data_IF_508559002211
#
_entry.id   IF_508559002211
#
_cell.length_a   1.000
_cell.length_b   1.000
_cell.length_c   1.000
_cell.angle_alpha   90.00
_cell.angle_beta   90.00
_cell.angle_gamma   90.00
#
_symmetry.space_group_name_H-M   'P 1'
#
loop_
_entity.id
_entity.type
_entity.pdbx_description
1 polymer ?
#
# COMPACT_ATOMS: atom_id res chain seq x y z
N UNK A 1 -9.25 -21.79 -6.36
CA UNK A 1 -7.77 -22.14 -6.08
C UNK A 1 -6.85 -20.96 -4.88
N UNK A 2 -6.40 -21.60 -3.84
CA UNK A 2 -5.98 -20.34 -3.09
C UNK A 2 -4.74 -19.33 -3.84
N UNK A 3 -5.08 -18.12 -3.29
CA UNK A 3 -3.65 -17.27 -3.74
C UNK A 3 -2.75 -17.95 -3.59
N UNK A 4 -1.63 -17.68 -4.50
CA UNK A 4 -0.22 -18.08 -4.21
C UNK A 4 0.83 -16.59 -4.26
N UNK A 5 1.00 -15.94 -3.67
CA UNK A 5 2.07 -14.41 -3.95
C UNK A 5 3.20 -14.55 -4.11
N UNK A 6 3.80 -15.68 -3.72
CA UNK A 6 5.45 -15.54 -3.83
C UNK A 6 5.50 -16.06 -5.63
N UNK A 7 4.37 -16.54 -6.10
CA UNK A 7 4.68 -16.87 -7.39
C UNK A 7 4.21 -15.37 -8.15
N UNK A 8 3.57 -14.95 -7.64
CA UNK A 8 2.47 -13.48 -8.55
C UNK A 8 4.05 -12.41 -8.41
N UNK A 9 4.31 -12.62 -7.10
CA UNK A 9 5.86 -11.89 -6.85
C UNK A 9 7.30 -12.17 -8.04
N UNK A 10 7.44 -13.37 -7.69
CA UNK A 10 8.34 -13.99 -8.77
C UNK A 10 7.92 -13.72 -10.62
N UNK A 11 6.99 -13.60 -10.92
CA UNK A 11 5.68 -13.42 -12.28
C UNK A 11 5.88 -11.65 -12.67
N UNK A 12 6.20 -11.31 -11.71
CA UNK A 12 6.22 -9.51 -11.90
C UNK A 12 7.68 -9.34 -12.09
N UNK A 13 8.34 -9.42 -11.35
CA UNK A 13 9.81 -10.08 -11.64
C UNK A 13 10.19 -9.93 -13.02
N UNK A 14 10.05 -11.21 -13.23
CA UNK A 14 10.01 -11.66 -14.86
C UNK A 14 9.30 -10.82 -15.82
N UNK A 15 8.15 -10.43 -15.30
CA UNK A 15 7.70 -9.34 -16.76
C UNK A 15 8.15 -7.90 -16.60
N UNK A 16 8.97 -7.38 -15.20
CA UNK A 16 9.77 -6.25 -15.31
C UNK A 16 11.19 -6.08 -15.97
N UNK A 17 11.68 -7.55 -16.10
CA UNK A 17 12.91 -7.86 -16.77
C UNK A 17 12.89 -7.78 -18.19
N UNK A 18 11.66 -8.26 -18.34
CA UNK A 18 10.88 -8.14 -19.88
C UNK A 18 10.54 -6.76 -20.75
N UNK A 19 10.69 -5.78 -19.47
CA UNK A 19 10.57 -4.22 -20.17
C UNK A 19 11.48 -3.29 -20.11
N UNK A 20 12.85 -3.99 -19.29
CA UNK A 20 13.99 -3.69 -19.28
C UNK A 20 14.71 -3.57 -20.88
N UNK A 21 14.29 -4.33 -21.50
CA UNK A 21 14.75 -4.99 -22.77
C UNK A 21 14.31 -3.87 -23.65
N UNK A 22 13.26 -3.10 -23.18
CA UNK A 22 12.39 -2.18 -24.25
C UNK A 22 12.71 -0.56 -23.70
N UNK A 23 13.50 -0.29 -22.56
CA UNK A 23 13.52 0.96 -22.22
C UNK A 23 14.63 0.49 -20.48
N UNK A 24 15.04 1.94 -20.29
CA UNK A 24 16.31 1.77 -19.19
C UNK A 24 15.03 1.60 -18.10
N UNK A 25 16.23 0.84 -16.99
CA UNK A 25 15.57 0.57 -15.42
C UNK A 25 14.89 2.17 -14.59
N UNK A 26 15.28 3.02 -15.00
CA UNK A 26 15.00 4.60 -14.53
C UNK A 26 13.70 4.80 -15.40
N UNK A 27 13.37 4.20 -16.74
CA UNK A 27 12.04 4.52 -17.41
C UNK A 27 10.77 3.24 -17.22
N UNK A 28 11.19 2.60 -15.78
CA UNK A 28 10.17 1.91 -15.37
C UNK A 28 9.80 2.04 -14.27
N UNK A 29 8.59 2.19 -14.24
CA UNK A 29 7.95 2.72 -12.81
C UNK A 29 7.00 1.33 -12.19
N UNK A 30 7.84 0.19 -11.01
CA UNK A 30 6.48 -0.37 -10.95
C UNK A 30 5.02 0.00 -10.20
N UNK A 31 4.25 0.13 -10.45
CA UNK A 31 3.09 0.77 -9.91
C UNK A 31 2.44 0.11 -8.70
N UNK A 32 2.11 -1.57 -9.32
CA UNK A 32 1.43 -2.57 -8.48
C UNK A 32 2.49 -3.95 -8.80
N UNK A 33 1.48 -5.06 -7.85
CA UNK A 33 1.98 -6.12 -8.40
C UNK A 33 1.61 -6.98 -9.69
N UNK A 34 0.90 -6.50 -10.39
CA UNK A 34 0.79 -6.15 -11.57
C UNK A 34 0.28 -5.66 -12.64
N UNK A 35 0.82 -4.09 -12.27
CA UNK A 35 0.82 -2.98 -13.24
C UNK A 35 2.74 -2.49 -12.90
N UNK A 36 3.04 -1.85 -14.05
CA UNK A 36 4.42 -1.52 -14.56
C UNK A 36 3.97 0.17 -15.28
N UNK A 37 4.56 1.41 -15.20
CA UNK A 37 4.36 2.57 -16.01
C UNK A 37 5.86 2.75 -16.83
N UNK A 38 5.94 2.75 -18.17
CA UNK A 38 6.93 2.17 -18.85
C UNK A 38 7.06 3.87 -19.55
N UNK A 39 8.10 5.16 -19.59
CA UNK A 39 8.29 5.93 -20.16
C UNK A 39 8.96 5.65 -21.93
N UNK A 40 8.38 5.41 -22.77
CA UNK A 40 9.08 5.25 -23.95
C UNK A 40 9.00 6.09 -24.54
N UNK A 41 9.26 7.87 -24.31
CA UNK A 41 9.41 8.73 -25.27
C UNK A 41 10.57 8.89 -26.21
N UNK A 42 11.90 8.48 -25.51
CA UNK A 42 12.75 8.29 -26.51
C UNK A 42 13.33 7.03 -27.49
N UNK A 43 12.94 6.00 -26.94
CA UNK A 43 13.36 4.24 -26.89
C UNK A 43 12.19 4.00 -28.32
N UNK A 44 10.95 4.06 -28.29
CA UNK A 44 10.30 3.17 -28.71
C UNK A 44 10.19 3.24 -30.50
N UNK A 45 10.50 3.99 -30.80
CA UNK A 45 11.38 4.26 -32.27
C UNK A 45 12.10 2.79 -32.80
N UNK A 46 13.26 2.21 -31.81
CA UNK A 46 13.69 1.94 -31.97
C UNK A 46 13.17 0.23 -31.84
N UNK A 47 11.70 -0.01 -31.61
CA UNK A 47 11.07 -1.46 -31.93
C UNK A 47 10.15 -1.10 -32.54
N UNK A 48 9.55 -0.36 -33.74
CA UNK A 48 8.10 -0.40 -34.44
C UNK A 48 8.50 0.83 -35.43
N UNK A 49 7.58 1.03 -36.44
CA UNK A 49 7.11 2.61 -36.69
C UNK A 49 5.85 2.70 -36.23
N UNK A 50 5.09 2.59 -35.16
CA UNK A 50 3.77 3.09 -34.23
C UNK A 50 4.02 2.77 -33.08
N UNK A 51 3.54 3.63 -32.17
CA UNK A 51 3.97 3.46 -30.33
C UNK A 51 2.33 1.58 -30.14
N UNK A 52 1.38 1.55 -31.09
CA UNK A 52 0.87 0.59 -31.12
C UNK A 52 1.50 -1.20 -31.56
N UNK A 53 2.37 -0.87 -32.32
CA UNK A 53 2.93 -1.80 -32.76
C UNK A 53 4.13 -1.89 -31.93
N UNK A 54 4.30 -1.03 -30.81
CA UNK A 54 5.72 -1.61 -29.94
C UNK A 54 5.06 -2.08 -28.85
N UNK A 55 4.02 -1.72 -28.77
CA UNK A 55 2.63 -2.27 -27.58
C UNK A 55 1.99 -3.87 -27.53
N UNK A 56 2.03 -3.86 -29.01
CA UNK A 56 2.03 -5.37 -30.08
C UNK A 56 2.92 -6.69 -29.41
N UNK A 57 4.43 -6.09 -29.50
CA UNK A 57 5.44 -6.22 -29.86
C UNK A 57 5.63 -6.65 -27.64
N UNK A 58 5.66 -5.79 -27.48
CA UNK A 58 5.32 -6.25 -25.87
C UNK A 58 5.01 -7.18 -25.02
N UNK A 59 3.34 -6.99 -25.74
CA UNK A 59 2.71 -8.25 -25.34
C UNK A 59 2.93 -9.73 -26.22
N UNK A 60 3.58 -9.34 -27.01
CA UNK A 60 4.18 -11.32 -27.79
C UNK A 60 5.19 -11.28 -27.26
N UNK A 61 6.21 -10.96 -26.38
CA UNK A 61 7.41 -11.02 -25.62
C UNK A 61 7.24 -11.60 -24.34
N UNK A 62 5.94 -10.61 -23.85
CA UNK A 62 5.57 -11.35 -22.04
C UNK A 62 4.63 -12.69 -22.60
N UNK A 63 3.83 -12.98 -23.41
CA UNK A 63 3.17 -14.11 -23.96
C UNK A 63 4.24 -15.20 -24.37
N UNK A 64 5.16 -15.19 -25.52
CA UNK A 64 5.78 -16.28 -25.76
C UNK A 64 6.87 -16.42 -24.57
N UNK A 65 7.69 -15.57 -23.44
CA UNK A 65 8.78 -16.32 -22.63
C UNK A 65 7.53 -16.44 -21.27
N UNK A 66 6.50 -16.31 -20.86
CA UNK A 66 5.42 -16.16 -19.36
C UNK A 66 4.27 -17.16 -19.74
N UNK A 67 3.45 -16.94 -20.83
CA UNK A 67 2.38 -18.10 -21.05
C UNK A 67 1.58 -16.62 -20.61
N UNK A 68 1.63 -14.98 -20.24
CA UNK A 68 0.79 -14.47 -19.73
C UNK A 68 -0.02 -13.58 -20.84
N UNK A 69 -0.70 -12.86 -20.92
CA UNK A 69 -1.40 -11.85 -21.40
C UNK A 69 -1.18 -10.80 -20.92
N UNK A 70 -0.88 -9.62 -21.19
CA UNK A 70 -0.75 -7.60 -20.92
C UNK A 70 -1.93 -7.30 -21.66
N UNK A 71 -2.09 -6.44 -20.79
CA UNK A 71 -3.14 -5.14 -21.38
C UNK A 71 -2.27 -3.65 -21.70
N UNK A 72 -2.33 -3.33 -22.69
CA UNK A 72 -1.46 -1.67 -22.53
C UNK A 72 -2.08 -0.42 -22.75
N UNK A 73 -1.99 0.11 -21.81
CA UNK A 73 -2.75 1.69 -22.11
C UNK A 73 -1.42 2.30 -22.39
N UNK A 74 -1.94 3.34 -23.43
CA UNK A 74 -0.88 3.96 -24.40
C UNK A 74 -1.40 5.56 -24.21
N UNK A 75 -0.55 7.06 -23.82
CA UNK A 75 -0.77 7.97 -23.71
C UNK A 75 0.18 8.77 -23.33
N UNK A 76 -0.11 10.01 -23.59
CA UNK A 76 1.21 11.64 -23.61
C UNK A 76 1.82 11.73 -22.53
N UNK A 77 1.25 11.13 -21.07
CA UNK A 77 1.50 10.89 -19.60
C UNK A 77 0.78 9.83 -18.85
N UNK A 78 1.48 9.64 -17.86
CA UNK A 78 0.86 8.41 -16.96
C UNK A 78 -0.50 8.23 -16.30
N UNK A 79 -1.42 9.65 -16.41
CA UNK A 79 -2.84 9.86 -16.30
C UNK A 79 -3.53 9.16 -17.43
N UNK A 80 -2.95 9.63 -18.25
CA UNK A 80 -3.90 8.96 -19.59
C UNK A 80 -3.75 7.64 -20.10
N UNK A 81 -2.22 6.95 -19.91
CA UNK A 81 -2.09 6.21 -19.84
C UNK A 81 -2.19 5.06 -18.78
N UNK A 82 -2.42 5.41 -17.94
CA UNK A 82 -3.53 4.62 -16.77
C UNK A 82 -5.15 4.64 -17.29
N UNK A 83 -5.54 5.92 -17.33
CA UNK A 83 -6.95 5.78 -17.86
C UNK A 83 -7.19 4.91 -19.47
N UNK A 84 -6.57 4.79 -20.37
CA UNK A 84 -6.47 4.42 -21.65
C UNK A 84 -6.24 2.74 -21.06
N UNK A 85 -5.37 1.99 -19.98
CA UNK A 85 -5.32 1.07 -19.89
C UNK A 85 -6.84 0.59 -19.22
N UNK A 86 -7.36 1.60 -18.05
CA UNK A 86 -8.44 0.98 -16.96
C UNK A 86 -9.88 1.06 -17.83
N UNK A 87 -10.19 2.28 -18.86
CA UNK A 87 -11.07 2.06 -19.35
C UNK A 87 -11.16 1.46 -20.61
N UNK A 88 -10.15 1.61 -21.40
CA UNK A 88 -10.70 0.83 -22.90
C UNK A 88 -9.57 -0.41 -23.31
N UNK A 89 -8.60 -0.53 -22.73
CA UNK A 89 -7.69 -1.75 -23.37
C UNK A 89 -8.23 -2.86 -22.30
N UNK A 90 -8.74 -2.87 -21.53
CA UNK A 90 -9.12 -4.13 -20.48
C UNK A 90 -10.54 -4.87 -21.45
N UNK A 91 -10.82 -3.76 -22.04
CA UNK A 91 -12.46 -4.06 -23.11
C UNK A 91 -12.22 -3.64 -24.27
N UNK A 92 -11.09 -4.06 -25.14
CA UNK A 92 -10.80 -4.06 -25.70
C UNK A 92 -10.34 -5.53 -26.54
N UNK A 93 -10.53 -6.19 -27.60
CA UNK A 93 -9.88 -6.79 -28.22
C UNK A 93 -8.28 -7.87 -28.38
N UNK A 94 -7.99 -6.30 -29.22
CA UNK A 94 -6.34 -6.15 -28.84
C UNK A 94 -5.61 -5.89 -27.78
N UNK A 95 -6.39 -6.12 -26.70
CA UNK A 95 -5.63 -5.40 -24.95
C UNK A 95 -4.94 -4.44 -25.10
N UNK A 96 -5.48 -3.56 -26.06
CA UNK A 96 -4.75 -1.57 -26.06
C UNK A 96 -5.37 -1.12 -26.33
N UNK A 97 -5.35 0.06 -25.21
CA UNK A 97 -6.15 1.25 -25.71
C UNK A 97 -5.02 2.60 -25.82
N UNK A 98 -5.25 3.82 -26.24
CA UNK A 98 -4.85 5.04 -26.31
C UNK A 98 -5.93 6.15 -25.52
N UNK A 99 -5.06 7.57 -25.12
CA UNK A 99 -5.38 8.30 -24.95
C UNK A 99 -4.51 9.37 -25.09
N UNK A 100 -4.73 10.46 -25.84
CA UNK A 100 -4.11 11.75 -26.23
C UNK A 100 -4.86 12.69 -25.99
N UNK A 101 -4.31 14.02 -25.92
CA UNK A 101 -4.83 15.20 -25.69
C UNK A 101 -5.91 15.81 -26.35
N UNK A 102 -5.81 15.37 -27.95
CA UNK A 102 -6.82 15.68 -28.53
C UNK A 102 -8.03 14.55 -28.60
N UNK A 103 -7.96 13.57 -28.00
CA UNK A 103 -9.18 12.53 -27.53
C UNK A 103 -9.81 12.78 -26.57
N UNK A 104 -9.51 13.56 -25.07
CA UNK A 104 -9.57 13.91 -23.95
C UNK A 104 -11.38 14.28 -24.07
N UNK A 105 -11.78 15.33 -24.32
CA UNK A 105 -12.96 15.35 -24.94
C UNK A 105 -14.13 14.03 -24.98
N UNK A 106 -13.44 13.49 -26.04
CA UNK A 106 -14.21 11.76 -26.37
C UNK A 106 -13.60 10.95 -24.96
N UNK A 107 -13.01 11.19 -24.20
CA UNK A 107 -12.86 9.98 -23.69
C UNK A 107 -12.37 10.08 -22.66
N UNK A 108 -12.36 10.98 -21.93
CA UNK A 108 -12.06 11.59 -20.65
C UNK A 108 -13.74 12.14 -20.03
N UNK A 109 -13.86 13.32 -21.05
CA UNK A 109 -15.69 14.23 -20.02
C UNK A 109 -16.43 13.04 -20.50
N UNK A 110 -16.41 12.13 -21.66
CA UNK A 110 -18.24 11.18 -21.57
C UNK A 110 -18.12 10.06 -20.75
N UNK A 111 -16.82 9.98 -19.64
CA UNK A 111 -17.00 9.18 -18.11
C UNK A 111 -18.66 9.86 -17.06
N UNK A 112 -19.50 9.38 -17.44
CA UNK A 112 -20.76 9.44 -16.59
C UNK A 112 -20.47 9.29 -15.28
N UNK A 113 -19.56 8.21 -14.94
CA UNK A 113 -19.61 7.67 -13.20
C UNK A 113 -18.11 8.51 -12.77
N UNK A 114 -18.21 8.57 -12.41
CA UNK A 114 -17.00 9.35 -11.23
C UNK A 114 -16.05 8.43 -10.92
N UNK A 115 -16.67 7.16 -9.89
CA UNK A 115 -15.92 5.88 -9.84
C UNK A 115 -15.17 5.25 -10.55
N UNK A 116 -15.60 5.26 -11.45
CA UNK A 116 -14.71 4.53 -12.66
C UNK A 116 -13.80 5.06 -12.94
N UNK A 117 -12.97 6.64 -12.58
CA UNK A 117 -11.93 7.42 -12.87
C UNK A 117 -10.79 7.23 -11.71
N UNK A 118 -9.83 6.37 -12.46
CA UNK A 118 -8.43 6.11 -11.33
C UNK A 118 -8.40 7.54 -10.42
N UNK A 119 -8.18 7.10 -9.10
CA UNK A 119 -7.97 8.20 -8.15
C UNK A 119 -9.51 9.07 -7.55
N UNK A 120 -10.22 8.29 -8.12
CA UNK A 120 -11.74 8.83 -7.62
C UNK A 120 -12.27 7.80 -6.56
N UNK A 121 -12.39 7.65 -5.34
CA UNK A 121 -13.24 6.42 -4.73
C UNK A 121 -14.27 6.90 -4.46
N UNK A 122 -15.31 6.25 -3.81
CA UNK A 122 -16.72 6.10 -3.60
C UNK A 122 -16.65 7.37 -2.86
N UNK A 123 -16.12 7.54 -1.94
CA UNK A 123 -15.97 8.70 -0.71
C UNK A 123 -15.71 9.85 -1.44
N UNK A 124 -14.88 10.35 -2.63
CA UNK A 124 -14.26 11.41 -3.00
C UNK A 124 -15.64 11.92 -3.99
N UNK A 125 -16.13 10.95 -4.49
CA UNK A 125 -17.64 10.85 -5.24
C UNK A 125 -19.01 11.65 -4.88
N UNK A 126 -19.00 10.84 -3.62
CA UNK A 126 -20.01 11.49 -2.80
C UNK A 126 -19.35 13.16 -2.32
N UNK A 127 -18.44 13.35 -2.59
CA UNK A 127 -17.50 15.29 -2.07
C UNK A 127 -17.87 15.87 -3.21
N UNK A 128 -17.76 15.49 -4.56
CA UNK A 128 -17.84 15.79 -5.59
C UNK A 128 -19.52 16.06 -6.29
N UNK A 129 -20.20 14.84 -5.63
CA UNK A 129 -21.57 15.14 -5.73
C UNK A 129 -22.48 16.09 -4.87
N UNK A 130 -21.43 16.30 -3.73
CA UNK A 130 -22.06 17.42 -2.82
C UNK A 130 -21.83 18.74 -3.45
N UNK A 131 -20.80 18.77 -3.88
CA UNK A 131 -20.59 20.16 -4.68
C UNK A 131 -21.24 20.61 -6.41
N UNK A 132 -21.96 19.54 -6.85
CA UNK A 132 -22.98 19.24 -8.09
C UNK A 132 -22.45 19.12 -9.39
N UNK A 133 -21.34 18.39 -8.75
CA UNK A 133 -20.10 17.47 -9.99
C UNK A 133 -20.66 16.09 -9.89
N UNK A 134 -20.74 15.38 -11.27
CA UNK A 134 -21.15 14.17 -11.22
C UNK A 134 -20.74 13.25 -12.05
N UNK A 135 -19.82 13.85 -12.91
CA UNK A 135 -19.36 13.55 -14.39
C UNK A 135 -17.86 14.02 -14.31
N UNK A 136 -17.27 13.50 -15.10
CA UNK A 136 -15.72 14.14 -15.88
C UNK A 136 -16.06 15.60 -16.39
N UNK A 137 -16.77 15.29 -17.00
CA UNK A 137 -17.15 17.23 -18.31
C UNK A 137 -17.37 18.02 -17.02
N UNK A 138 -18.41 17.63 -16.43
CA UNK A 138 -18.69 18.51 -15.14
C UNK A 138 -17.51 18.86 -14.52
N UNK A 139 -16.76 18.05 -14.02
CA UNK A 139 -15.44 18.46 -13.54
C UNK A 139 -14.06 19.33 -14.29
N UNK A 140 -14.15 18.78 -15.48
CA UNK A 140 -13.19 19.51 -16.35
C UNK A 140 -13.78 21.10 -16.31
N UNK A 141 -14.99 21.28 -16.41
CA UNK A 141 -15.42 22.62 -16.79
C UNK A 141 -16.32 23.46 -15.04
N UNK A 142 -15.65 22.57 -14.30
CA UNK A 142 -16.05 23.35 -13.52
C UNK A 142 -14.87 24.56 -12.84
N UNK A 143 -15.08 26.05 -11.46
CA UNK A 143 -13.92 26.82 -11.82
C UNK A 143 -12.98 25.89 -10.39
N UNK A 144 -11.48 25.77 -11.05
CA UNK A 144 -10.46 25.57 -9.98
C UNK A 144 -10.00 25.97 -9.33
N UNK A 145 -10.22 26.94 -8.89
CA UNK A 145 -10.39 27.95 -7.77
C UNK A 145 -11.34 27.41 -6.24
N UNK A 146 -12.28 27.74 -6.63
CA UNK A 146 -13.87 26.67 -6.08
C UNK A 146 -12.84 25.17 -5.70
N UNK A 147 -12.67 24.57 -6.81
CA UNK A 147 -12.30 23.06 -6.53
C UNK A 147 -11.25 22.76 -5.45
N UNK A 148 -10.27 23.95 -5.77
CA UNK A 148 -9.12 23.41 -4.56
C UNK A 148 -9.92 24.35 -3.45
N UNK A 149 -10.77 25.36 -3.37
CA UNK A 149 -11.06 26.08 -2.27
C UNK A 149 -11.60 24.67 -1.08
N UNK A 150 -12.70 24.01 -2.18
CA UNK A 150 -13.01 22.77 -1.28
C UNK A 150 -12.64 21.66 -0.84
N UNK A 151 -11.47 21.00 -1.66
CA UNK A 151 -10.77 20.28 -1.72
C UNK A 151 -9.20 20.04 -1.31
N UNK A 152 -8.94 21.20 -1.24
CA UNK A 152 -7.55 21.56 -1.22
C UNK A 152 -6.60 20.77 -2.30
N UNK A 153 -5.29 20.44 -2.39
CA UNK A 153 -4.34 20.20 -3.42
C UNK A 153 -5.15 18.78 -4.27
N UNK A 154 -5.72 17.85 -3.84
CA UNK A 154 -6.38 17.03 -4.24
C UNK A 154 -7.48 17.92 -5.17
N UNK A 155 -8.49 18.66 -4.98
CA UNK A 155 -9.10 19.33 -6.13
C UNK A 155 -8.20 20.22 -7.33
N UNK A 156 -7.11 20.53 -7.31
CA UNK A 156 -6.54 20.57 -8.51
C UNK A 156 -5.90 19.20 -9.18
N UNK A 157 -5.25 18.45 -8.36
CA UNK A 157 -5.00 17.32 -8.90
C UNK A 157 -6.37 16.61 -9.73
N UNK A 158 -7.56 16.71 -9.36
CA UNK A 158 -8.70 16.47 -9.81
C UNK A 158 -9.38 16.84 -11.22
N UNK A 159 -8.83 18.16 -11.24
CA UNK A 159 -9.54 19.01 -12.38
C UNK A 159 -8.24 18.57 -13.05
N UNK A 160 -6.92 18.76 -12.84
CA UNK A 160 -5.89 18.21 -14.01
C UNK A 160 -6.18 16.98 -14.55
N UNK A 161 -6.51 15.98 -14.03
CA UNK A 161 -6.77 14.41 -14.31
C UNK A 161 -8.06 14.95 -15.09
N UNK A 162 -9.29 16.01 -14.82
CA UNK A 162 -10.49 15.84 -16.08
C UNK A 162 -9.66 16.18 -17.59
N UNK A 163 -8.60 17.08 -17.60
CA UNK A 163 -8.16 17.49 -18.72
C UNK A 163 -7.06 16.43 -19.16
N UNK A 164 -6.94 15.82 -18.46
CA UNK A 164 -6.09 14.28 -19.31
C UNK A 164 -4.13 14.89 -18.87
N UNK A 165 -4.14 15.92 -17.79
CA UNK A 165 -2.71 16.04 -17.54
C UNK A 165 -2.21 15.93 -16.02
N UNK A 166 -0.79 15.31 -16.77
CA UNK A 166 -0.05 14.84 -15.31
C UNK A 166 0.97 15.01 -15.81
N UNK A 167 1.78 15.49 -14.92
CA UNK A 167 3.03 16.19 -14.66
C UNK A 167 4.24 14.93 -14.29
N UNK A 168 3.78 13.87 -13.62
CA UNK A 168 4.49 13.16 -13.21
C UNK A 168 5.51 12.72 -14.50
N UNK A 169 6.68 12.50 -13.56
CA UNK A 169 7.94 11.88 -14.09
C UNK A 169 8.45 10.66 -14.14
N UNK A 170 8.17 9.56 -14.50
CA UNK A 170 8.61 8.25 -14.20
C UNK A 170 10.05 7.97 -13.61
N UNK A 171 10.88 8.87 -14.35
CA UNK A 171 12.15 8.94 -14.04
C UNK A 171 12.64 9.74 -12.41
N UNK A 172 11.70 10.58 -11.99
CA UNK A 172 11.98 11.33 -10.86
C UNK A 172 10.73 10.85 -9.96
N UNK A 173 10.61 10.13 -9.06
CA UNK A 173 10.31 9.58 -8.17
C UNK A 173 10.06 10.35 -7.11
N UNK A 174 8.39 11.07 -6.54
CA UNK A 174 8.25 11.65 -5.63
C UNK A 174 8.67 11.05 -4.13
N UNK A 175 9.92 11.82 -3.63
CA UNK A 175 10.42 11.51 -2.37
C UNK A 175 8.79 11.70 -1.59
N UNK A 176 8.73 10.60 -0.56
CA UNK A 176 7.43 10.05 0.57
C UNK A 176 8.04 11.08 1.48
N UNK A 177 7.29 12.16 1.85
CA UNK A 177 6.97 13.38 2.77
C UNK A 177 7.43 13.11 4.47
N UNK A 178 6.33 11.77 4.14
CA UNK A 178 6.22 11.23 5.94
C UNK A 178 5.96 9.93 5.53
N UNK A 179 7.34 9.04 5.93
CA UNK A 179 7.39 7.72 5.44
C UNK A 179 6.58 6.98 6.64
N UNK A 180 6.19 5.70 6.77
CA UNK A 180 5.09 5.00 7.93
C UNK A 180 5.54 4.05 7.63
N UNK A 181 6.04 3.27 8.97
CA UNK A 181 6.06 1.13 8.97
C UNK A 181 4.72 0.86 9.58
N UNK A 182 4.06 0.51 9.03
CA UNK A 182 2.97 -0.72 9.83
C UNK A 182 2.50 -1.79 9.53
N UNK A 183 1.75 -2.49 9.90
CA UNK A 183 1.23 -3.71 9.74
C UNK A 183 0.37 -3.68 10.37
N UNK A 184 -0.80 -4.61 9.74
CA UNK A 184 -2.37 -4.30 10.11
C UNK A 184 -3.14 -6.11 9.34
N UNK A 185 -3.72 -6.02 10.23
CA UNK A 185 -4.61 -7.85 10.09
C UNK A 185 -6.58 -7.05 10.00
N UNK A 186 -6.74 -8.17 9.56
CA UNK A 186 -8.32 -8.67 9.68
C UNK A 186 -8.37 -9.77 9.96
N UNK A 187 -8.95 -10.13 11.18
CA UNK A 187 -8.82 -11.29 12.29
C UNK A 187 -9.96 -12.20 11.98
N UNK A 188 -9.14 -13.94 11.65
CA UNK A 188 -9.94 -14.47 11.26
C UNK A 188 -11.72 -14.96 11.79
N UNK A 189 -11.74 -14.47 12.90
CA UNK A 189 -12.84 -14.28 13.33
C UNK A 189 -13.05 -13.33 14.40
N UNK A 190 -14.30 -12.77 15.05
CA UNK A 190 -14.91 -11.59 16.30
C UNK A 190 -14.01 -12.07 17.21
N UNK A 191 -13.19 -10.85 17.78
CA UNK A 191 -12.40 -11.27 18.73
C UNK A 191 -13.28 -10.24 19.95
N UNK A 192 -13.72 -10.89 21.17
CA UNK A 192 -14.17 -10.09 22.27
C UNK A 192 -13.56 -10.42 23.78
N UNK A 193 -12.63 -11.51 23.20
CA UNK A 193 -11.73 -11.48 24.79
C UNK A 193 -10.51 -10.35 24.69
N UNK A 194 -9.90 -9.75 25.31
CA UNK A 194 -9.55 -9.31 25.85
C UNK A 194 -7.91 -9.33 25.86
N UNK A 195 -7.51 -10.53 26.40
CA UNK A 195 -6.61 -11.34 26.30
C UNK A 195 -5.81 -11.43 24.99
N UNK A 196 -7.14 -12.19 24.30
CA UNK A 196 -6.97 -12.48 22.59
C UNK A 196 -6.59 -11.21 21.86
N UNK A 197 -7.16 -9.99 22.20
CA UNK A 197 -6.79 -9.04 21.31
C UNK A 197 -5.80 -8.36 21.53
N UNK A 198 -5.09 -8.59 22.98
CA UNK A 198 -4.08 -8.06 23.68
C UNK A 198 -2.33 -8.70 22.64
N UNK A 199 -2.98 -10.22 23.00
CA UNK A 199 -1.79 -11.14 22.52
C UNK A 199 -1.79 -10.57 20.65
N UNK A 200 -2.66 -10.25 20.28
CA UNK A 200 -2.37 -9.68 18.89
C UNK A 200 -2.18 -8.95 18.61
N UNK A 201 -2.38 -7.71 19.54
CA UNK A 201 -1.86 -6.23 19.36
C UNK A 201 -0.26 -6.72 19.42
N UNK A 202 0.23 -7.25 20.82
CA UNK A 202 1.62 -7.51 20.91
C UNK A 202 2.38 -7.70 19.86
N UNK A 203 1.58 -9.37 18.59
CA UNK A 203 1.96 -9.78 17.84
C UNK A 203 2.69 -8.98 16.46
N UNK A 204 1.43 -7.81 16.14
CA UNK A 204 1.39 -6.90 15.73
C UNK A 204 2.86 -5.17 15.73
N UNK A 205 2.60 -5.37 17.08
CA UNK A 205 3.69 -4.46 17.68
C UNK A 205 4.97 -4.85 17.61
N UNK A 206 5.36 -6.11 17.74
CA UNK A 206 6.62 -6.39 17.33
C UNK A 206 7.53 -6.73 16.16
N UNK A 207 6.33 -7.63 15.31
CA UNK A 207 6.63 -7.22 14.12
C UNK A 207 7.09 -5.67 13.43
N UNK A 208 5.84 -4.48 13.74
CA UNK A 208 6.45 -3.46 13.31
C UNK A 208 7.79 -2.95 14.19
N UNK A 209 8.03 -3.66 15.04
CA UNK A 209 9.48 -2.53 15.40
C UNK A 209 10.62 -3.81 15.12
N UNK A 210 10.36 -5.24 14.36
CA UNK A 210 11.67 -5.64 14.04
C UNK A 210 11.55 -4.94 12.49
N UNK A 211 10.29 -4.62 11.32
CA UNK A 211 10.28 -3.53 10.74
C UNK A 211 11.56 -2.18 10.70
N UNK A 212 10.95 -1.85 11.83
CA UNK A 212 11.96 -0.47 12.06
C UNK A 212 13.21 -1.03 12.49
N UNK A 213 14.12 -1.44 12.70
CA UNK A 213 14.69 -2.21 13.11
C UNK A 213 15.89 -2.82 11.98
N UNK A 214 15.32 -3.07 11.17
CA UNK A 214 15.69 -4.01 9.88
C UNK A 214 15.84 -2.47 8.83
N UNK A 215 14.92 -1.36 8.73
CA UNK A 215 15.11 -0.15 7.81
C UNK A 215 16.13 0.82 8.49
N UNK A 216 16.57 0.62 10.01
CA UNK A 216 17.69 1.15 10.68
C UNK A 216 17.42 2.39 11.20
N UNK A 217 15.67 2.55 11.66
CA UNK A 217 14.79 3.75 11.88
C UNK A 217 14.08 3.33 13.39
N UNK A 218 13.74 4.40 13.58
CA UNK A 218 13.55 4.57 15.27
C UNK A 218 11.80 5.60 15.01
N UNK A 219 10.92 5.25 15.90
CA UNK A 219 9.72 6.01 15.63
C UNK A 219 9.36 6.70 17.05
N UNK A 220 9.44 8.10 15.94
CA UNK A 220 8.35 9.35 17.42
C UNK A 220 7.01 9.13 17.34
N UNK A 221 6.17 8.57 16.94
CA UNK A 221 4.55 8.36 17.14
C UNK A 221 3.92 6.99 16.35
N UNK A 222 3.35 6.57 17.24
CA UNK A 222 3.00 5.27 17.46
C UNK A 222 1.17 5.50 17.02
N UNK A 223 0.90 4.26 16.07
CA UNK A 223 -0.93 4.43 16.02
C UNK A 223 -1.29 3.19 15.89
N UNK A 224 -2.54 2.79 17.02
CA UNK A 224 -3.29 1.72 16.78
C UNK A 224 -4.94 2.31 16.31
N UNK A 225 -5.25 1.30 15.67
CA UNK A 225 -6.20 1.65 14.81
C UNK A 225 -6.81 -0.02 15.35
N UNK A 226 -7.91 -0.23 15.56
CA UNK A 226 -8.91 -1.13 16.41
C UNK A 226 -10.44 -1.18 15.04
N UNK A 227 -10.86 -1.91 14.38
CA UNK A 227 -11.84 -2.07 13.49
C UNK A 227 -12.79 -2.76 13.95
N UNK A 228 -14.09 -2.53 14.41
CA UNK A 228 -15.35 -3.47 15.18
C UNK A 228 -15.92 -4.31 14.13
N UNK A 229 -16.59 -5.59 14.75
CA UNK A 229 -17.14 -5.95 13.47
C UNK A 229 -18.51 -5.39 13.35
N UNK A 230 -19.14 -5.82 11.89
CA UNK A 230 -20.31 -5.00 11.54
C UNK A 230 -21.19 -5.17 12.25
N UNK A 231 -21.64 -6.07 13.07
CA UNK A 231 -22.52 -5.57 13.93
C UNK A 231 -22.37 -5.24 15.31
N UNK A 232 -21.40 -5.63 15.30
CA UNK A 232 -20.78 -4.17 16.68
C UNK A 232 -21.16 -2.92 16.46
N UNK A 233 -20.54 -2.25 15.18
CA UNK A 233 -20.57 -1.04 14.81
C UNK A 233 -22.28 -1.13 14.20
N UNK A 234 -23.01 -1.41 14.15
CA UNK A 234 -23.84 -1.63 14.05
C UNK A 234 -24.84 -0.98 14.81
N UNK A 235 -24.64 -1.61 16.29
CA UNK A 235 -24.96 -1.65 18.22
C UNK A 235 -24.21 0.15 18.45
N UNK A 236 -22.96 0.07 18.04
CA UNK A 236 -22.50 1.39 18.83
C UNK A 236 -22.19 2.51 17.88
N UNK A 237 -22.96 2.78 16.70
CA UNK A 237 -22.62 3.62 15.59
C UNK A 237 -21.82 3.66 15.14
N UNK A 238 -20.00 2.84 15.64
CA UNK A 238 -18.86 3.54 15.61
C UNK A 238 -18.55 2.66 14.75
N UNK A 239 -17.75 2.65 13.76
CA UNK A 239 -17.19 1.24 13.10
C UNK A 239 -15.32 0.87 14.00
N UNK A 240 -15.21 1.77 14.53
CA UNK A 240 -14.05 1.13 15.71
C UNK A 240 -13.00 2.18 16.15
N UNK A 241 -12.05 2.69 15.99
CA UNK A 241 -11.03 3.71 16.46
C UNK A 241 -9.96 4.23 15.64
N UNK A 242 -8.93 5.12 15.94
CA UNK A 242 -8.00 5.43 15.74
C UNK A 242 -7.31 6.70 16.53
N UNK A 243 -6.40 5.69 17.31
CA UNK A 243 -5.63 6.73 18.34
C UNK A 243 -4.11 6.86 17.65
N UNK A 244 -3.36 7.85 18.15
CA UNK A 244 -1.99 8.00 18.12
C UNK A 244 -0.84 8.70 19.41
N UNK A 245 -0.33 8.06 19.52
CA UNK A 245 0.38 8.69 20.86
C UNK A 245 1.86 9.22 20.23
N UNK A 246 2.34 10.49 20.48
CA UNK A 246 3.91 10.84 20.24
C UNK A 246 4.91 10.10 21.53
N UNK A 247 5.93 9.67 21.53
CA UNK A 247 6.79 8.96 22.10
C UNK A 247 8.16 9.41 21.75
N UNK A 248 9.37 9.36 22.36
CA UNK A 248 10.40 8.83 22.47
C UNK A 248 11.18 8.23 21.63
N UNK A 249 12.26 8.77 20.18
CA UNK A 249 11.79 7.87 18.92
C UNK A 249 12.72 6.28 19.48
N UNK A 250 11.86 5.07 19.57
CA UNK A 250 12.44 4.25 20.00
C UNK A 250 12.14 2.60 18.84
N UNK A 251 12.92 1.65 19.11
CA UNK A 251 12.28 0.32 17.96
C UNK A 251 12.14 -0.69 19.09
N UNK A 252 12.20 -0.50 20.12
CA UNK A 252 11.99 -1.50 21.77
C UNK A 252 11.03 -2.33 21.35
N UNK A 253 11.04 -3.53 21.00
CA UNK A 253 9.40 -4.20 21.40
C UNK A 253 8.38 -3.91 22.58
N UNK A 254 9.43 -4.02 23.63
CA UNK A 254 8.42 -3.49 24.60
C UNK A 254 7.70 -2.16 25.29
N UNK A 255 8.54 -1.58 24.43
CA UNK A 255 8.24 -0.06 24.98
C UNK A 255 7.24 0.08 23.86
N UNK A 256 7.37 -0.52 22.51
CA UNK A 256 6.13 -0.23 21.87
C UNK A 256 4.89 -0.96 21.97
N UNK A 257 4.56 -2.27 22.41
CA UNK A 257 4.37 -3.15 23.28
C UNK A 257 3.52 -2.03 23.96
N UNK A 258 3.83 -2.24 24.98
CA UNK A 258 3.61 -1.20 26.16
C UNK A 258 2.42 0.14 26.26
N UNK A 259 2.88 1.14 24.93
CA UNK A 259 1.74 2.03 24.38
C UNK A 259 0.64 1.43 23.91
N UNK A 260 1.15 0.29 22.83
CA UNK A 260 -0.20 -0.33 22.37
C UNK A 260 -1.82 -0.30 23.03
N UNK A 261 -0.24 -1.19 23.74
CA UNK A 261 -1.82 -2.05 25.11
C UNK A 261 -2.31 -0.72 26.05
N UNK A 262 -1.73 0.24 26.45
CA UNK A 262 -2.12 1.64 26.80
C UNK A 262 -3.14 2.30 25.99
N UNK A 263 -3.10 2.36 24.74
CA UNK A 263 -3.87 3.14 23.88
C UNK A 263 -5.21 2.45 23.44
N UNK A 264 -4.65 0.41 23.57
CA UNK A 264 -6.29 -0.44 23.30
C UNK A 264 -6.85 -0.35 24.82
N UNK A 265 -6.47 -0.28 25.93
CA UNK A 265 -7.26 -0.04 27.16
C UNK A 265 -8.09 0.86 27.64
N UNK A 266 -7.64 2.07 26.93
CA UNK A 266 -7.99 3.26 26.91
C UNK A 266 -9.18 3.94 26.26
N UNK A 267 -9.56 2.90 25.49
CA UNK A 267 -10.44 3.17 23.87
C UNK A 267 -11.36 2.45 24.19
N UNK A 268 -10.79 0.67 24.49
CA UNK A 268 -11.62 0.07 24.29
C UNK A 268 -13.03 -0.21 25.02
N UNK A 269 -13.88 -0.36 24.84
CA UNK A 269 -15.12 -0.78 25.44
C UNK A 269 -15.56 -1.93 26.23
N UNK A 270 -15.07 -3.56 25.60
CA UNK A 270 -15.52 -4.76 24.89
C UNK A 270 -16.32 -4.67 24.08
N UNK A 271 -16.61 -3.87 22.59
CA UNK A 271 -16.59 -4.39 21.61
C UNK A 271 -16.00 -5.76 20.96
N UNK A 272 -16.73 -6.41 20.08
CA UNK A 272 -16.22 -7.47 18.89
C UNK A 272 -15.20 -6.73 17.90
N UNK A 273 -14.04 -6.92 17.53
CA UNK A 273 -12.59 -6.13 17.39
C UNK A 273 -12.97 -7.15 15.95
N UNK A 274 -12.56 -6.94 14.64
CA UNK A 274 -12.31 -7.21 13.63
C UNK A 274 -11.28 -7.23 12.54
N UNK A 275 -10.62 -5.87 13.07
CA UNK A 275 -9.69 -5.39 12.51
C UNK A 275 -8.29 -4.89 13.19
N UNK A 276 -7.09 -4.77 13.28
CA UNK A 276 -5.96 -4.42 13.83
C UNK A 276 -5.17 -4.17 12.94
N UNK A 277 -4.62 -2.53 13.30
CA UNK A 277 -3.48 -1.94 12.34
C UNK A 277 -2.60 -1.22 13.35
N UNK A 278 -1.46 -1.48 13.26
CA UNK A 278 -0.32 -0.83 14.21
C UNK A 278 0.19 -0.11 13.07
N UNK A 279 0.66 0.91 13.41
CA UNK A 279 1.93 2.29 12.15
C UNK A 279 2.49 2.98 13.24
N UNK A 280 3.80 3.06 12.54
CA UNK A 280 4.89 3.72 13.40
C UNK A 280 5.02 4.97 11.94
N UNK A 281 5.08 6.55 13.10
CA UNK A 281 5.36 7.46 12.34
C UNK A 281 6.21 8.13 12.73
N UNK A 282 6.60 9.89 12.42
CA UNK A 282 8.12 10.18 12.29
C UNK A 282 9.25 9.38 12.69
N UNK A 283 9.59 8.81 11.86
CA UNK A 283 10.34 8.02 11.76
C UNK A 283 12.15 8.71 11.48
N UNK A 284 13.18 8.15 12.46
CA UNK A 284 14.49 8.88 12.89
C UNK A 284 15.58 7.91 12.12
N UNK A 285 16.27 8.31 12.16
CA UNK A 285 17.39 7.29 11.60
C UNK A 285 17.67 6.67 13.48
N UNK A 286 18.10 5.68 13.19
CA UNK A 286 19.17 4.66 14.31
C UNK A 286 20.74 5.02 14.46
N UNK A 287 21.14 6.40 14.78
CA UNK A 287 22.12 6.81 14.45
C UNK A 287 22.56 6.76 16.03
N UNK A 288 22.19 6.33 17.14
CA UNK A 288 22.78 6.19 18.34
C UNK A 288 21.45 5.84 19.61
N UNK A 289 21.94 5.33 20.33
CA UNK A 289 21.44 4.54 21.57
C UNK A 289 20.54 6.40 22.41
N UNK A 290 19.89 6.68 22.94
CA UNK A 290 19.51 7.62 23.54
C UNK A 290 18.99 7.09 25.55
N UNK A 291 20.11 7.31 25.88
CA UNK A 291 20.55 6.78 27.35
C UNK A 291 19.15 7.59 28.21
N UNK A 292 18.21 6.59 28.44
CA UNK A 292 17.24 6.68 29.41
C UNK A 292 18.19 7.50 31.02
N UNK A 293 17.45 8.12 31.67
CA UNK A 293 18.23 9.07 32.66
C UNK A 293 17.64 7.38 33.96
N UNK A 294 16.57 7.06 33.80
CA UNK A 294 16.10 6.14 34.88
C UNK A 294 16.34 4.84 34.48
N UNK A 295 17.01 4.54 34.05
CA UNK A 295 16.90 3.05 33.32
C UNK A 295 18.90 2.56 33.25
N UNK A 296 19.77 2.09 33.59
CA UNK A 296 20.75 1.94 33.27
C UNK A 296 21.78 1.36 32.32
N UNK A 297 22.39 2.24 31.57
CA UNK A 297 22.97 1.88 30.07
C UNK A 297 23.16 0.51 29.97
N UNK A 298 23.94 -0.42 30.91
CA UNK A 298 23.81 -1.72 30.67
C UNK A 298 22.61 -2.66 30.78
N UNK A 299 21.18 -1.79 31.07
CA UNK A 299 20.12 -3.03 30.85
C UNK A 299 19.69 -2.57 29.63
N UNK A 300 20.18 -0.99 29.12
CA UNK A 300 19.80 -0.92 27.71
C UNK A 300 20.25 -1.56 26.56
N UNK A 301 21.53 -1.77 26.81
CA UNK A 301 22.42 -2.06 25.70
C UNK A 301 21.60 -4.28 25.65
N UNK A 302 21.45 -3.85 26.90
CA UNK A 302 20.95 -5.58 27.10
C UNK A 302 19.62 -5.92 26.03
N UNK A 303 19.02 -5.26 26.35
CA UNK A 303 17.40 -5.55 26.19
C UNK A 303 17.83 -4.91 24.46
N UNK A 304 18.22 -3.40 23.79
CA UNK A 304 18.93 -3.47 22.59
C UNK A 304 19.55 -5.03 21.62
N UNK A 305 20.19 -5.98 22.07
CA UNK A 305 21.26 -6.80 22.15
C UNK A 305 20.25 -7.92 22.17
N UNK A 306 19.43 -8.22 22.94
CA UNK A 306 18.03 -9.25 22.83
C UNK A 306 17.43 -9.33 21.73
N UNK A 307 16.74 -7.43 21.41
CA UNK A 307 15.88 -7.41 19.94
C UNK A 307 16.53 -7.74 18.61
N UNK A 308 17.60 -7.50 18.43
CA UNK A 308 18.43 -8.00 17.32
C UNK A 308 18.64 -9.48 18.01
N UNK A 309 19.24 -10.52 18.80
CA UNK A 309 19.30 -11.64 18.33
C UNK A 309 18.18 -12.54 18.22
N UNK A 310 16.77 -11.86 18.71
CA UNK A 310 15.15 -12.52 17.63
C UNK A 310 15.45 -12.40 16.31
N UNK A 311 15.77 -10.81 16.20
CA UNK A 311 15.61 -10.58 14.54
C UNK A 311 16.91 -11.56 14.04
N UNK A 312 18.04 -11.57 14.21
CA UNK A 312 18.67 -12.76 13.76
C UNK A 312 17.76 -14.18 13.33
N UNK A 313 17.37 -14.56 14.79
CA UNK A 313 17.26 -16.33 14.82
C UNK A 313 15.69 -16.01 13.46
N UNK A 314 14.95 -14.92 13.55
CA UNK A 314 14.02 -15.02 12.67
C UNK A 314 14.54 -14.85 11.17
N UNK A 315 15.30 -13.90 10.95
CA UNK A 315 15.92 -13.97 9.29
C UNK A 315 16.59 -15.35 8.82
N UNK A 316 17.30 -15.77 9.73
CA UNK A 316 17.73 -17.23 9.18
C UNK A 316 17.00 -18.70 9.45
N UNK A 317 16.24 -18.64 10.15
CA UNK A 317 15.36 -19.74 10.86
C UNK A 317 13.72 -19.68 10.42
N UNK A 318 13.22 -18.70 10.45
CA UNK A 318 12.26 -18.19 10.43
C UNK A 318 11.18 -17.95 11.13
N UNK A 319 10.24 -17.15 10.81
CA UNK A 319 9.22 -16.38 12.28
C UNK A 319 8.52 -17.86 13.20
N UNK A 320 8.19 -18.60 12.74
CA UNK A 320 7.90 -20.08 13.69
C UNK A 320 8.60 -20.92 14.21
N UNK A 321 10.07 -20.56 14.35
CA UNK A 321 11.19 -21.08 15.06
C UNK A 321 10.97 -20.85 16.69
N UNK A 322 10.66 -19.21 16.62
CA UNK A 322 11.01 -18.45 17.82
C UNK A 322 9.93 -17.99 18.31
N UNK A 323 8.54 -17.97 19.07
CA UNK A 323 7.42 -17.48 18.82
C UNK A 323 7.30 -17.06 20.72
N UNK A 324 6.20 -16.03 21.20
CA UNK A 324 6.37 -15.99 22.39
C UNK A 324 4.96 -17.35 22.84
N UNK A 325 5.47 -17.48 23.84
CA UNK A 325 3.98 -18.83 24.25
C UNK A 325 2.54 -18.32 24.13
N UNK A 326 2.37 -17.06 24.46
CA UNK A 326 0.85 -16.18 24.16
C UNK A 326 0.61 -16.57 22.85
N UNK A 327 1.26 -16.60 21.77
CA UNK A 327 1.08 -16.88 20.15
C UNK A 327 0.37 -17.96 19.94
N UNK A 328 0.85 -19.35 21.08
CA UNK A 328 -0.20 -21.06 20.91
C UNK A 328 -1.29 -20.84 21.71
N UNK A 329 -1.69 -19.43 22.12
CA UNK A 329 -3.11 -19.13 22.81
C UNK A 329 -4.03 -19.84 21.59
N UNK A 330 -5.09 -19.87 21.91
CA UNK A 330 -6.83 -19.77 21.01
C UNK A 330 -6.43 -18.18 19.90
N UNK A 331 -6.41 -16.91 20.66
CA UNK A 331 -6.10 -15.56 20.30
C UNK A 331 -5.36 -15.61 19.61
N UNK A 332 -3.78 -16.31 19.79
CA UNK A 332 -2.65 -16.14 18.82
C UNK A 332 -3.22 -16.07 17.08
N UNK A 333 -2.52 -15.30 16.75
CA UNK A 333 -2.19 -15.50 15.26
C UNK A 333 -0.62 -15.25 14.40
N UNK A 334 0.02 -15.09 15.08
CA UNK A 334 1.01 -15.13 14.57
C UNK A 334 1.90 -16.06 13.75
N UNK A 335 2.04 -17.54 14.39
CA UNK A 335 2.11 -18.61 13.66
C UNK A 335 1.78 -18.89 12.22
N UNK A 336 0.22 -18.66 12.09
CA UNK A 336 -0.56 -18.78 10.78
C UNK A 336 -0.10 -17.94 9.86
N UNK A 337 0.09 -16.67 10.39
CA UNK A 337 0.13 -15.42 9.72
C UNK A 337 1.59 -15.56 9.08
N UNK A 338 2.68 -16.31 10.11
CA UNK A 338 3.83 -16.45 9.21
C UNK A 338 4.21 -16.90 7.64
N UNK A 339 2.75 -17.60 7.18
CA UNK A 339 2.87 -18.34 6.23
C UNK A 339 2.14 -17.65 4.90
N UNK A 340 1.55 -16.63 5.44
CA UNK A 340 0.92 -15.25 4.57
C UNK A 340 2.23 -13.87 3.92
N UNK A 341 1.64 -13.86 2.84
CA UNK A 341 2.20 -12.61 1.99
C UNK A 341 1.15 -11.43 1.66
N UNK A 342 1.43 -10.51 2.22
CA UNK A 342 0.05 -9.20 2.19
C UNK A 342 -1.30 -9.72 2.97
N UNK A 343 -0.74 -10.82 3.52
CA UNK A 343 -2.13 -11.05 4.27
C UNK A 343 -3.17 -12.20 3.27
N UNK A 344 -2.78 -12.40 2.20
CA UNK A 344 -3.19 -13.58 1.85
C UNK A 344 -1.77 -15.04 2.13
N UNK A 345 -2.64 -15.89 1.68
CA UNK A 345 -1.36 -17.51 1.23
C UNK A 345 -0.37 -17.36 0.11
N UNK A 346 0.98 -17.37 0.84
CA UNK A 346 2.15 -17.07 -0.18
C UNK A 346 2.53 -18.03 -1.05
N UNK A 347 1.97 -19.47 -1.07
CA UNK A 347 1.96 -20.24 -1.76
C UNK A 347 3.43 -20.82 -1.50
N UNK A 348 3.45 -22.36 -1.07
CA UNK A 348 5.09 -22.54 -1.37
C UNK A 348 5.46 -23.11 -2.75
N UNK A 349 6.10 -21.71 -3.16
CA UNK A 349 6.61 -22.09 -4.56
C UNK A 349 7.89 -23.45 -4.20
N UNK A 350 7.11 -24.50 -4.32
CA UNK A 350 7.74 -25.72 -5.01
C UNK A 350 8.37 -25.58 -6.56
N UNK A 351 9.68 -24.14 -6.17
CA UNK A 351 10.23 -24.79 -7.89
C UNK A 351 10.83 -22.93 -6.47
#
# INVERSE_FOLDING_TARGET
>A
MPPRMNLYIQRNLQINQIFHQFTTEKEVWPYSIDESILDMTHTWRLFGNSVREVARLIQKTVRQKLGLYTTVGIGDNPVQAKLALDLYAKHNHELIGEIHYETVPDKIWSINELTDVWGIGPRMAKRLNRLQIHNMYELAHTNPYLLKQQLGIIGSQLFATAWGIDRAQVTEPTTVKAASLGNSQVLPRDYFNQAEIETVIKEIGEQVAARLRHHHKLAGCLSLSIGFSYAAAEADGRGGFNQALKMEPTNDNQVLTQQLLWLFRQNWDGQAVRNIGVYSSKLSANSGQQLNLFETPRNQIRRSRLNQVIDEIHRQFGFTKLVYATSLLKGGTAIKRASLVGGHNGGNSYE
#
